data_IF_945167156679
#
_entry.id   IF_945167156679
#
_cell.length_a   1.000
_cell.length_b   1.000
_cell.length_c   1.000
_cell.angle_alpha   90.00
_cell.angle_beta   90.00
_cell.angle_gamma   90.00
#
_symmetry.space_group_name_H-M   'P 1'
#
loop_
_entity.id
_entity.type
_entity.pdbx_description
1 polymer ?
#
# COMPACT_ATOMS: atom_id res chain seq x y z
N UNK A 1 -13.36 -33.10 -45.30
CA UNK A 1 -14.63 -32.34 -44.77
C UNK A 1 -13.89 -32.61 -43.12
N UNK A 2 -13.77 -34.02 -42.97
CA UNK A 2 -13.49 -34.35 -41.60
C UNK A 2 -12.91 -33.28 -40.48
N UNK A 3 -11.27 -33.13 -41.44
CA UNK A 3 -9.81 -32.79 -41.06
C UNK A 3 -10.48 -31.21 -40.59
N UNK A 4 -11.31 -30.31 -41.45
CA UNK A 4 -11.76 -28.99 -41.14
C UNK A 4 -12.93 -28.71 -40.08
N UNK A 5 -13.70 -30.12 -40.04
CA UNK A 5 -14.56 -30.09 -38.79
C UNK A 5 -13.58 -30.41 -37.45
N UNK A 6 -12.90 -31.11 -37.45
CA UNK A 6 -11.85 -31.19 -36.46
C UNK A 6 -10.79 -29.77 -35.85
N UNK A 7 -10.44 -28.97 -36.96
CA UNK A 7 -9.84 -28.00 -37.13
C UNK A 7 -10.77 -27.03 -35.98
N UNK A 8 -11.90 -26.66 -37.13
CA UNK A 8 -13.36 -26.04 -36.09
C UNK A 8 -13.21 -26.02 -34.95
N UNK A 9 -13.57 -27.20 -34.93
CA UNK A 9 -13.83 -27.75 -33.12
C UNK A 9 -12.90 -27.59 -32.16
N UNK A 10 -11.27 -27.60 -32.53
CA UNK A 10 -9.93 -26.93 -31.79
C UNK A 10 -10.32 -25.55 -31.36
N UNK A 11 -10.31 -24.91 -33.14
CA UNK A 11 -10.54 -23.25 -32.66
C UNK A 11 -11.62 -22.87 -31.66
N UNK A 12 -12.87 -23.59 -31.74
CA UNK A 12 -14.16 -23.02 -30.63
C UNK A 12 -13.60 -23.68 -29.30
N UNK A 13 -12.86 -24.45 -29.32
CA UNK A 13 -12.64 -24.52 -27.99
C UNK A 13 -11.37 -23.97 -27.52
N UNK A 14 -10.47 -23.74 -28.20
CA UNK A 14 -9.67 -22.32 -27.97
C UNK A 14 -10.14 -21.18 -27.43
N UNK A 15 -10.93 -20.43 -28.48
CA UNK A 15 -11.78 -19.35 -27.93
C UNK A 15 -12.48 -19.46 -26.73
N UNK A 16 -13.13 -20.67 -26.62
CA UNK A 16 -13.56 -20.49 -25.48
C UNK A 16 -12.82 -20.53 -24.37
N UNK A 17 -11.73 -21.51 -24.43
CA UNK A 17 -10.53 -20.82 -23.21
C UNK A 17 -9.96 -19.02 -23.11
N UNK A 18 -9.84 -18.50 -24.21
CA UNK A 18 -9.55 -17.78 -24.04
C UNK A 18 -10.72 -16.60 -23.28
N UNK A 19 -12.14 -16.78 -23.45
CA UNK A 19 -12.61 -15.85 -23.30
C UNK A 19 -13.13 -16.26 -21.73
N UNK A 20 -13.08 -17.22 -21.61
CA UNK A 20 -13.29 -17.71 -19.60
C UNK A 20 -11.95 -17.18 -19.14
N UNK A 21 -10.64 -17.22 -19.74
CA UNK A 21 -9.62 -16.79 -18.91
C UNK A 21 -9.69 -14.81 -18.54
N UNK A 22 -10.29 -14.37 -20.09
CA UNK A 22 -10.72 -12.90 -20.38
C UNK A 22 -11.81 -12.72 -19.16
N UNK A 23 -12.64 -13.10 -19.30
CA UNK A 23 -14.07 -13.45 -18.26
C UNK A 23 -13.50 -13.06 -16.47
N UNK A 24 -12.54 -14.47 -16.37
CA UNK A 24 -12.18 -14.43 -14.92
C UNK A 24 -11.14 -12.96 -14.79
N UNK A 25 -10.12 -13.14 -15.20
CA UNK A 25 -9.54 -11.41 -14.98
C UNK A 25 -10.34 -9.99 -14.89
N UNK A 26 -11.30 -9.93 -15.91
CA UNK A 26 -12.16 -8.75 -15.80
C UNK A 26 -12.92 -9.11 -14.27
N UNK A 27 -13.32 -10.20 -14.08
CA UNK A 27 -13.92 -10.57 -12.76
C UNK A 27 -13.01 -9.96 -11.76
N UNK A 28 -11.63 -10.35 -11.64
CA UNK A 28 -10.54 -10.56 -10.51
C UNK A 28 -10.65 -8.45 -10.47
N UNK A 29 -10.29 -7.74 -11.57
CA UNK A 29 -10.54 -6.78 -11.61
C UNK A 29 -11.30 -5.65 -10.95
N UNK A 30 -12.33 -6.33 -11.63
CA UNK A 30 -13.55 -5.13 -10.59
C UNK A 30 -13.89 -5.64 -9.07
N UNK A 31 -13.85 -7.03 -9.02
CA UNK A 31 -13.98 -7.17 -7.00
C UNK A 31 -12.56 -6.59 -6.48
N UNK A 32 -11.66 -6.35 -7.08
CA UNK A 32 -10.37 -5.40 -6.35
C UNK A 32 -10.43 -3.98 -6.44
N UNK A 33 -11.13 -3.58 -7.48
CA UNK A 33 -11.97 -1.98 -7.71
C UNK A 33 -12.83 -1.62 -6.60
N UNK A 34 -13.94 -2.79 -6.43
CA UNK A 34 -14.77 -2.58 -5.01
C UNK A 34 -13.84 -2.54 -4.11
N UNK A 35 -12.91 -3.52 -3.66
CA UNK A 35 -12.60 -3.70 -2.53
C UNK A 35 -11.47 -2.88 -1.95
N UNK A 36 -10.67 -1.51 -3.42
CA UNK A 36 -9.62 -0.94 -2.52
C UNK A 36 -11.23 0.67 -2.42
N UNK A 37 -12.39 0.40 -2.97
CA UNK A 37 -12.56 2.12 -2.86
C UNK A 37 -11.62 3.04 -3.28
N UNK A 38 -12.59 4.24 -2.35
CA UNK A 38 -11.86 5.76 -2.70
C UNK A 38 -10.85 5.66 -1.17
N UNK A 39 -9.95 6.32 -1.55
CA UNK A 39 -8.56 6.61 -0.52
C UNK A 39 -8.90 7.39 0.06
N UNK A 40 -8.72 7.16 1.57
CA UNK A 40 -8.76 8.68 2.68
C UNK A 40 -8.49 9.73 2.21
N UNK A 41 -9.00 10.57 2.12
CA UNK A 41 -8.29 11.89 1.86
C UNK A 41 -7.25 12.69 2.78
N UNK A 42 -6.19 13.30 2.85
CA UNK A 42 -5.17 13.71 3.48
C UNK A 42 -6.43 15.29 4.49
N UNK A 43 -6.27 14.89 5.60
CA UNK A 43 -6.70 16.18 6.47
C UNK A 43 -5.87 17.36 6.24
N UNK A 44 -7.37 18.11 6.80
CA UNK A 44 -6.50 19.78 6.85
C UNK A 44 -5.40 19.95 8.29
N UNK A 45 -5.60 19.11 9.10
CA UNK A 45 -4.69 19.08 10.20
C UNK A 45 -4.18 17.79 10.32
N UNK A 46 -2.76 17.93 10.23
CA UNK A 46 -2.34 16.46 10.54
C UNK A 46 -2.19 16.57 12.18
N UNK A 47 -1.83 17.10 13.21
CA UNK A 47 -1.24 17.24 14.56
C UNK A 47 0.06 17.16 14.64
N UNK A 48 0.88 17.18 15.61
CA UNK A 48 2.18 17.06 15.41
C UNK A 48 2.97 16.11 14.50
N UNK A 49 4.43 16.40 14.03
CA UNK A 49 4.85 15.53 13.06
C UNK A 49 6.05 14.81 14.17
N UNK A 50 5.85 13.60 14.31
CA UNK A 50 6.55 12.89 15.17
C UNK A 50 7.40 12.05 14.49
N UNK A 51 7.93 11.59 13.62
CA UNK A 51 8.84 11.67 12.73
C UNK A 51 9.32 12.01 11.45
N UNK A 52 10.82 12.53 11.16
CA UNK A 52 11.43 13.40 10.25
C UNK A 52 10.79 12.38 8.85
N UNK A 53 10.76 13.28 8.01
CA UNK A 53 10.65 12.75 6.52
C UNK A 53 11.36 11.71 5.90
N UNK A 54 11.27 10.49 5.88
CA UNK A 54 11.92 9.82 5.12
C UNK A 54 12.07 9.84 3.66
N UNK A 55 13.33 9.71 3.04
CA UNK A 55 13.31 9.93 1.44
C UNK A 55 13.68 8.29 1.28
N UNK A 56 12.42 7.65 -0.10
CA UNK A 56 12.94 6.47 -0.78
C UNK A 56 12.04 6.04 -1.91
N UNK A 57 11.60 4.69 -2.24
CA UNK A 57 10.99 4.02 -2.60
C UNK A 57 9.80 3.50 -2.47
N UNK A 58 8.62 4.15 -2.66
CA UNK A 58 7.09 3.17 -2.71
C UNK A 58 7.53 2.20 -3.35
N UNK A 59 7.30 1.44 -3.02
CA UNK A 59 7.28 -0.43 -3.81
C UNK A 59 5.60 -0.67 -4.45
N UNK A 60 5.12 -0.04 -3.97
CA UNK A 60 3.44 -0.90 -4.65
C UNK A 60 2.91 -1.03 -3.35
N UNK A 61 1.46 -1.21 -3.31
CA UNK A 61 0.53 -1.77 -2.55
C UNK A 61 0.15 -3.19 -2.74
N UNK A 62 -0.11 -4.23 -1.81
CA UNK A 62 -0.79 -5.20 -1.78
C UNK A 62 -1.83 -5.62 -1.29
N UNK A 63 -2.93 -6.27 -1.55
CA UNK A 63 -4.03 -6.80 -0.54
C UNK A 63 -3.21 -7.68 0.43
N UNK A 64 -3.00 -7.45 1.96
CA UNK A 64 -2.74 -7.89 2.89
C UNK A 64 -3.73 -9.73 3.37
N UNK A 65 -2.91 -11.32 3.23
CA UNK A 65 -1.64 -11.06 3.81
C UNK A 65 -0.57 -11.42 2.91
N UNK A 66 -1.37 -11.37 0.77
CA UNK A 66 -0.23 -11.43 -0.01
C UNK A 66 0.67 -10.46 -0.10
N UNK A 67 2.43 -10.42 -0.25
CA UNK A 67 3.15 -9.65 -0.65
C UNK A 67 3.12 -9.77 -1.86
N UNK A 68 2.59 -10.36 -2.21
CA UNK A 68 2.58 -10.93 -4.24
C UNK A 68 1.78 -10.12 -4.68
N UNK A 69 0.26 -10.16 -4.14
CA UNK A 69 -0.79 -9.33 -4.80
C UNK A 69 -1.10 -8.10 -4.92
N UNK A 70 -0.38 -7.35 -6.16
CA UNK A 70 -0.42 -5.93 -5.97
C UNK A 70 -1.76 -5.42 -6.03
N UNK A 71 -2.30 -4.49 -5.81
CA UNK A 71 -3.06 -3.58 -6.35
C UNK A 71 -2.68 -2.82 -7.37
N UNK A 72 -3.91 -3.43 -8.39
CA UNK A 72 -3.61 -2.58 -10.14
C UNK A 72 -4.78 -1.59 -10.12
N UNK A 73 -5.24 -1.18 -9.10
CA UNK A 73 -6.96 -0.09 -9.13
C UNK A 73 -5.50 1.42 -8.74
N UNK A 74 -6.28 2.34 -10.06
CA UNK A 74 -5.61 3.71 -9.45
C UNK A 74 -3.71 3.47 -9.71
N UNK A 75 -3.18 4.13 -8.89
CA UNK A 75 -1.62 4.13 -9.07
C UNK A 75 -1.11 3.57 -8.09
N UNK A 76 -1.67 2.71 -6.79
CA UNK A 76 -1.55 2.06 -6.10
C UNK A 76 -0.48 0.95 -6.24
N UNK A 77 -0.32 1.12 -7.72
CA UNK A 77 0.51 -0.64 -8.57
C UNK A 77 1.98 -0.08 -8.90
N UNK A 78 1.86 1.47 -9.18
CA UNK A 78 2.85 1.75 -9.60
C UNK A 78 3.87 2.36 -8.94
N UNK A 79 5.35 1.53 -8.98
CA UNK A 79 6.42 2.32 -7.99
C UNK A 79 7.02 3.90 -8.22
N UNK A 80 7.30 4.54 -7.09
CA UNK A 80 7.25 5.71 -7.63
C UNK A 80 8.44 6.30 -6.18
N UNK A 81 9.17 7.65 -6.94
CA UNK A 81 10.38 7.75 -5.62
C UNK A 81 9.18 8.67 -4.42
N UNK A 82 9.31 8.66 -3.70
CA UNK A 82 8.59 8.88 -2.35
C UNK A 82 9.22 9.17 -1.15
N UNK A 83 8.61 10.28 -0.21
CA UNK A 83 8.55 11.00 0.94
C UNK A 83 7.63 10.12 1.59
N UNK A 84 8.43 9.81 3.03
CA UNK A 84 7.08 9.17 3.79
C UNK A 84 7.60 10.03 5.29
N UNK A 85 5.98 10.60 5.83
CA UNK A 85 6.25 11.43 6.99
C UNK A 85 4.98 10.95 8.14
N UNK A 86 5.44 10.65 9.51
CA UNK A 86 4.32 10.48 10.33
C UNK A 86 4.45 11.57 10.96
N UNK A 87 2.92 11.61 11.26
CA UNK A 87 2.00 12.61 12.29
C UNK A 87 1.27 11.61 13.44
N UNK A 88 0.76 12.77 13.89
CA UNK A 88 -0.11 12.06 15.58
C UNK A 88 -1.53 11.64 14.36
N UNK A 89 -1.87 12.38 13.87
CA UNK A 89 -3.40 11.26 12.56
C UNK A 89 -2.98 10.81 11.95
N UNK A 90 -1.63 10.47 11.30
CA UNK A 90 -1.34 9.08 10.48
C UNK A 90 -0.40 9.74 9.40
N UNK A 91 -0.17 8.81 8.66
CA UNK A 91 1.06 8.51 8.02
C UNK A 91 0.34 9.23 6.49
N UNK A 92 1.59 10.08 6.05
CA UNK A 92 1.69 11.05 4.55
C UNK A 92 2.57 9.96 3.80
N UNK A 93 2.12 9.92 2.61
CA UNK A 93 3.07 9.08 1.51
C UNK A 93 2.88 10.02 0.24
N UNK A 94 3.92 11.06 0.04
CA UNK A 94 3.98 11.41 -0.96
C UNK A 94 4.69 10.84 -2.20
N UNK A 95 3.99 10.84 -3.18
CA UNK A 95 4.82 10.19 -4.60
C UNK A 95 5.20 10.64 -5.56
N UNK A 96 6.16 10.82 -5.87
CA UNK A 96 6.56 11.53 -7.29
C UNK A 96 6.08 11.19 -8.43
N UNK A 97 4.87 12.09 -8.95
CA UNK A 97 4.11 11.57 -10.44
C UNK A 97 2.83 10.94 -10.25
N UNK A 98 2.68 10.45 -8.75
CA UNK A 98 1.73 9.76 -8.18
C UNK A 98 0.42 10.61 -7.22
N UNK A 99 -0.20 9.98 -6.64
CA UNK A 99 -1.15 10.74 -5.92
C UNK A 99 -0.69 10.52 -4.14
N UNK A 100 -1.01 11.54 -3.94
CA UNK A 100 -0.37 11.04 -2.00
C UNK A 100 -1.73 10.17 -1.38
N UNK A 101 -0.68 9.44 -0.49
CA UNK A 101 -1.79 8.49 0.55
C UNK A 101 -1.13 8.92 1.73
N UNK A 102 -2.93 9.16 1.84
CA UNK A 102 -3.03 9.09 3.35
C UNK A 102 -3.32 8.15 4.49
N UNK A 103 -2.54 7.84 5.66
CA UNK A 103 -3.00 5.98 6.18
C UNK A 103 -3.24 6.88 7.26
N UNK A 104 -4.85 6.93 7.49
CA UNK A 104 -5.00 7.28 9.10
C UNK A 104 -4.67 6.62 10.46
N UNK A 105 -4.23 6.89 11.28
CA UNK A 105 -3.17 6.24 12.26
C UNK A 105 -4.50 5.36 12.78
N UNK A 106 -5.77 5.53 12.89
CA UNK A 106 -6.99 4.60 13.67
C UNK A 106 -6.27 3.57 12.73
N UNK A 107 -6.24 3.48 11.54
CA UNK A 107 -6.39 2.68 10.42
C UNK A 107 -5.43 1.25 10.08
N UNK A 108 -4.06 2.15 10.49
CA UNK A 108 -2.53 1.17 10.53
C UNK A 108 -2.80 -0.20 11.61
N UNK A 109 -2.56 -1.29 11.64
CA UNK A 109 -3.08 -2.35 12.06
C UNK A 109 -1.72 -2.75 12.75
N UNK A 110 -0.68 -2.38 11.39
CA UNK A 110 0.74 -2.81 11.98
C UNK A 110 1.93 -2.04 11.01
N UNK A 111 3.03 -1.83 11.67
CA UNK A 111 3.91 -1.45 10.97
C UNK A 111 4.91 -2.17 11.39
N UNK A 112 6.04 -2.63 10.52
CA UNK A 112 6.67 -3.74 10.20
C UNK A 112 8.21 -4.04 9.44
N UNK A 113 9.42 -3.96 9.74
CA UNK A 113 9.89 -4.86 8.39
C UNK A 113 9.87 -5.92 7.95
N UNK A 114 10.23 -6.18 6.52
CA UNK A 114 10.26 -7.25 5.72
C UNK A 114 11.02 -7.66 5.29
N UNK A 115 11.51 -9.26 4.58
CA UNK A 115 12.14 -9.50 3.34
C UNK A 115 12.26 -9.30 2.01
N UNK A 116 10.15 -9.12 2.09
CA UNK A 116 9.92 -9.13 1.12
C UNK A 116 8.38 -8.19 0.13
N UNK A 117 8.72 -7.84 -0.85
CA UNK A 117 6.76 -6.88 -1.08
C UNK A 117 6.60 -6.63 -2.41
N UNK A 118 5.70 -6.15 -2.86
CA UNK A 118 5.21 -6.27 -4.18
C UNK A 118 5.77 -7.15 -5.51
N UNK A 119 5.96 -8.23 -4.77
CA UNK A 119 6.60 -9.57 -5.39
C UNK A 119 8.08 -8.89 -5.70
N UNK A 120 8.46 -8.78 -5.05
CA UNK A 120 10.37 -8.53 -5.31
C UNK A 120 11.04 -8.97 -3.54
N UNK A 121 11.90 -9.24 -3.21
CA UNK A 121 13.02 -10.49 -2.44
C UNK A 121 13.66 -8.96 -2.34
N UNK A 122 14.25 -8.58 -1.01
CA UNK A 122 15.26 -8.28 -0.52
C UNK A 122 16.05 -8.91 0.77
N UNK A 123 17.20 -7.90 1.23
CA UNK A 123 17.82 -8.38 2.35
C UNK A 123 17.12 -8.46 2.94
N UNK A 124 17.27 -8.90 4.61
CA UNK A 124 16.76 -8.35 5.49
C UNK A 124 17.01 -7.67 6.36
N UNK A 125 15.11 -6.94 6.57
CA UNK A 125 14.93 -5.80 7.24
C UNK A 125 14.31 -5.08 5.95
N UNK A 126 14.23 -5.08 4.72
CA UNK A 126 14.76 -4.91 3.03
C UNK A 126 13.73 -3.69 2.55
N UNK A 127 12.62 -3.72 3.44
CA UNK A 127 11.53 -3.24 3.32
C UNK A 127 10.73 -2.60 4.44
N UNK A 128 9.82 -1.58 4.94
CA UNK A 128 9.14 -1.26 5.49
C UNK A 128 7.59 -1.61 4.85
N UNK A 129 6.71 -2.04 6.12
CA UNK A 129 5.63 -2.37 5.29
C UNK A 129 5.15 -1.66 6.69
N UNK A 130 3.80 -0.78 6.15
CA UNK A 130 2.74 -0.28 7.05
C UNK A 130 1.51 -1.37 6.10
N UNK A 131 0.92 -2.18 7.36
CA UNK A 131 -0.83 -2.60 7.53
C UNK A 131 -1.90 -2.10 7.34
N UNK A 132 -2.46 -1.47 6.75
CA UNK A 132 -3.48 -0.53 7.45
C UNK A 132 -5.48 -1.12 6.64
N UNK A 133 -6.02 -0.78 7.35
CA UNK A 133 -7.71 -0.96 6.63
C UNK A 133 -7.73 0.29 5.30
N UNK A 134 -8.60 -0.05 4.58
CA UNK A 134 -9.14 0.86 3.96
C UNK A 134 -10.66 1.11 4.44
N UNK A 135 -11.33 2.12 4.07
CA UNK A 135 -12.52 2.68 4.20
C UNK A 135 -13.59 1.04 4.15
N UNK A 136 -13.39 0.27 2.97
CA UNK A 136 -14.00 -0.63 2.34
C UNK A 136 -13.87 -1.85 3.58
N UNK A 137 -13.03 -1.97 4.46
CA UNK A 137 -12.83 -2.59 5.19
C UNK A 137 -11.27 -3.90 4.72
N UNK A 138 -10.69 -3.83 3.61
CA UNK A 138 -9.79 -4.42 3.03
C UNK A 138 -9.15 -4.09 3.71
N UNK A 139 -7.50 -4.92 3.92
CA UNK A 139 -6.54 -5.15 4.87
C UNK A 139 -5.77 -5.04 3.62
N UNK A 140 -4.80 -3.68 3.52
CA UNK A 140 -3.63 -3.74 2.80
C UNK A 140 -2.01 -3.18 3.18
N UNK A 141 -0.98 -3.81 2.54
CA UNK A 141 0.59 -3.76 3.05
C UNK A 141 0.92 -2.77 1.83
N UNK A 142 1.02 -1.73 2.56
CA UNK A 142 2.02 -0.40 1.70
C UNK A 142 3.66 -0.60 1.95
N UNK A 143 4.18 -1.10 0.76
CA UNK A 143 5.49 -1.05 1.34
C UNK A 143 6.25 0.05 0.60
N UNK A 144 7.36 0.78 1.48
CA UNK A 144 8.68 1.61 1.57
C UNK A 144 9.87 1.22 1.35
N UNK A 145 10.90 1.65 0.81
CA UNK A 145 12.01 0.80 1.24
C UNK A 145 12.69 2.52 0.93
N UNK A 146 13.29 3.12 2.45
CA UNK A 146 13.99 3.97 2.79
C UNK A 146 15.45 3.67 1.87
N UNK A 147 15.76 5.07 1.67
CA UNK A 147 17.51 5.29 1.41
C UNK A 147 17.93 5.33 2.81
N UNK A 148 17.82 5.83 3.94
CA UNK A 148 18.46 5.48 5.07
C UNK A 148 17.48 4.22 5.64
N UNK A 149 17.90 3.20 6.03
CA UNK A 149 17.30 2.24 6.77
C UNK A 149 17.78 2.08 8.31
N UNK A 150 18.56 3.16 8.73
CA UNK A 150 18.89 3.07 10.35
C UNK A 150 17.59 3.88 10.80
N UNK A 151 16.77 4.04 10.35
CA UNK A 151 15.33 4.79 10.87
C UNK A 151 14.05 4.01 10.86
N UNK A 152 14.58 2.88 10.06
CA UNK A 152 13.26 1.80 10.42
C UNK A 152 12.74 1.29 11.96
N UNK A 153 13.89 1.25 12.53
CA UNK A 153 13.58 0.88 14.60
C UNK A 153 12.41 2.03 14.71
N UNK A 154 12.57 3.41 14.54
CA UNK A 154 11.80 4.35 14.53
C UNK A 154 10.41 4.21 14.74
N UNK A 155 10.21 3.83 12.88
CA UNK A 155 9.03 3.56 12.26
C UNK A 155 8.38 2.39 13.29
N UNK A 156 9.30 1.37 13.22
CA UNK A 156 8.58 0.31 13.85
C UNK A 156 8.04 0.25 15.77
N UNK A 157 8.63 1.19 16.06
CA UNK A 157 8.52 1.36 17.99
C UNK A 157 7.13 1.60 17.81
N UNK A 158 6.56 0.85 19.27
CA UNK A 158 5.00 0.89 19.37
C UNK A 158 5.11 2.36 19.32
N UNK A 159 4.20 2.99 19.49
CA UNK A 159 3.47 4.42 19.62
C UNK A 159 3.41 4.44 20.75
N UNK A 160 3.89 5.38 21.83
CA UNK A 160 3.68 5.55 22.88
C UNK A 160 2.24 6.14 23.27
N UNK A 161 1.22 5.24 24.18
CA UNK A 161 0.08 5.89 24.26
C UNK A 161 0.00 7.22 24.62
N UNK A 162 -0.24 8.44 24.01
CA UNK A 162 -0.82 9.74 24.58
C UNK A 162 0.64 10.63 25.90
N UNK A 163 1.38 11.28 25.18
CA UNK A 163 2.06 11.93 25.59
C UNK A 163 0.96 13.64 25.79
N UNK A 164 0.61 14.03 26.82
CA UNK A 164 -0.28 15.16 26.64
C UNK A 164 1.12 16.07 26.49
N UNK A 165 0.73 17.18 25.37
CA UNK A 165 1.95 18.23 25.22
C UNK A 165 1.91 19.03 26.40
N UNK A 166 3.52 18.60 26.68
CA UNK A 166 4.04 19.98 27.34
C UNK A 166 3.77 21.46 27.19
N UNK A 167 2.71 21.82 27.03
CA UNK A 167 2.30 23.72 27.33
C UNK A 167 3.14 23.99 28.39
N UNK A 168 4.26 24.12 28.11
CA UNK A 168 5.35 25.77 28.36
C UNK A 168 4.79 26.31 28.68
N UNK A 169 3.98 26.41 29.89
CA UNK A 169 3.13 27.47 30.62
C UNK A 169 4.57 28.45 30.98
N UNK A 170 4.86 28.88 30.66
CA UNK A 170 5.63 30.66 30.86
C UNK A 170 5.45 31.34 31.45
N UNK A 171 4.29 31.36 32.91
CA UNK A 171 4.67 32.52 33.68
C UNK A 171 5.71 33.02 34.23
N UNK A 172 5.66 33.92 34.60
CA UNK A 172 6.44 35.74 35.26
C UNK A 172 7.76 35.84 34.97
N UNK A 173 7.59 36.85 34.63
CA UNK A 173 7.95 38.04 35.61
C UNK A 173 7.10 39.75 34.90
#
# INVERSE_FOLDING_TARGET
>A
MERTLWVIGLVAVFALFVWLMYRSWRKRARQQAASVGDLPTVPAELGAQLLEPTTGLYTGTTLAPSWQNRIVVGDLGFRATAELTRFERGILLERDGAEVIWIPQESITAVRTERGHAGKVMTDNGVLVIRWKLPTGTEVDTGFRGDDKTVYPAWTAPSAPGQPGVATGGDTA
#
